data_IF_134620786684
#
_entry.id   IF_134620786684
#
_cell.length_a   1.000
_cell.length_b   1.000
_cell.length_c   1.000
_cell.angle_alpha   90.00
_cell.angle_beta   90.00
_cell.angle_gamma   90.00
#
_symmetry.space_group_name_H-M   'P 1'
#
loop_
_entity.id
_entity.type
_entity.pdbx_description
1 polymer ?
#
# COMPACT_ATOMS: atom_id res chain seq x y z
N UNK A 1 25.27 -8.53 0.61
CA UNK A 1 24.42 -8.07 0.13
C UNK A 1 23.53 -7.19 0.68
N UNK A 2 22.75 -6.34 0.82
CA UNK A 2 22.07 -6.20 1.67
C UNK A 2 20.42 -6.25 1.65
N UNK A 3 19.96 -6.66 2.57
CA UNK A 3 18.26 -6.64 2.43
C UNK A 3 17.54 -6.06 1.78
N UNK A 4 18.00 -4.90 1.36
CA UNK A 4 16.98 -4.21 0.63
C UNK A 4 17.15 -4.95 -0.68
N UNK A 5 17.99 -5.28 -1.05
CA UNK A 5 18.46 -5.78 -2.75
C UNK A 5 17.25 -7.09 -2.34
N UNK A 6 16.71 -7.48 -1.55
CA UNK A 6 15.64 -8.25 -1.97
C UNK A 6 14.51 -8.36 -1.54
N UNK A 7 13.96 -6.95 -1.45
CA UNK A 7 13.23 -6.52 -1.10
C UNK A 7 11.94 -6.00 -2.18
N UNK A 8 10.50 -6.35 -2.37
CA UNK A 8 9.62 -5.99 -3.36
C UNK A 8 9.22 -4.64 -3.10
N UNK A 9 9.21 -3.60 -4.12
CA UNK A 9 7.98 -2.54 -4.19
C UNK A 9 6.49 -2.92 -4.51
N UNK A 10 5.75 -2.21 -3.76
CA UNK A 10 4.10 -2.64 -3.66
C UNK A 10 4.08 -1.07 -3.97
N UNK A 11 2.47 -0.72 -5.11
CA UNK A 11 2.09 0.29 -4.99
C UNK A 11 0.61 0.50 -4.85
N UNK A 12 -0.26 1.29 -3.97
CA UNK A 12 -1.90 1.08 -4.16
C UNK A 12 -2.12 2.67 -4.71
N UNK A 13 -2.64 2.84 -5.45
CA UNK A 13 -3.23 3.84 -5.50
C UNK A 13 -4.28 4.06 -5.41
N UNK A 14 -5.19 5.37 -4.70
CA UNK A 14 -6.10 5.15 -3.86
C UNK A 14 -6.84 7.23 -4.35
N UNK A 15 -8.01 7.15 -4.40
CA UNK A 15 -8.87 8.32 -4.73
C UNK A 15 -9.37 8.74 -2.92
N UNK A 16 -8.35 10.12 -2.29
CA UNK A 16 -8.68 10.45 -1.40
C UNK A 16 -8.38 9.78 -0.09
N UNK A 17 -8.40 10.77 0.92
CA UNK A 17 -7.55 10.56 1.96
C UNK A 17 -8.56 9.32 2.86
N UNK A 18 -9.18 9.19 3.12
CA UNK A 18 -9.82 8.02 3.65
C UNK A 18 -9.58 6.98 2.98
N UNK A 19 -9.59 6.57 2.00
CA UNK A 19 -9.45 5.36 0.97
C UNK A 19 -7.84 5.10 1.39
N UNK A 20 -7.26 5.99 1.68
CA UNK A 20 -5.18 5.65 1.36
C UNK A 20 -5.21 5.47 3.20
N UNK A 21 -5.63 5.85 3.99
CA UNK A 21 -5.42 5.47 5.39
C UNK A 21 -6.65 4.10 5.30
N UNK A 22 -6.93 3.40 4.77
CA UNK A 22 -7.71 1.94 4.94
C UNK A 22 -6.74 1.27 4.06
N UNK A 23 -6.31 2.05 3.52
CA UNK A 23 -5.83 1.04 2.31
C UNK A 23 -4.56 0.52 3.28
N UNK A 24 -3.76 1.72 4.05
CA UNK A 24 -2.24 1.95 4.68
C UNK A 24 -2.73 0.21 5.91
N UNK A 25 -3.51 1.20 6.50
CA UNK A 25 -3.96 0.66 7.82
C UNK A 25 -3.80 -1.41 7.47
N UNK A 26 -4.66 -1.82 6.22
CA UNK A 26 -5.23 -3.01 6.00
C UNK A 26 -3.97 -3.85 5.56
N UNK A 27 -3.18 -3.33 4.93
CA UNK A 27 -1.71 -3.40 4.03
C UNK A 27 -0.64 -3.87 5.39
N UNK A 28 -0.39 -3.45 6.04
CA UNK A 28 0.23 -3.58 7.14
C UNK A 28 -0.07 -4.40 8.31
N UNK A 29 -1.29 -4.36 8.67
CA UNK A 29 -1.98 -5.59 9.63
C UNK A 29 -2.03 -7.34 8.43
N UNK A 30 -2.15 -7.14 7.13
CA UNK A 30 -2.16 -8.57 6.53
C UNK A 30 -0.97 -9.48 6.53
N UNK A 31 0.19 -8.57 6.33
CA UNK A 31 1.61 -8.57 5.81
C UNK A 31 2.90 -8.16 6.55
N UNK A 32 3.74 -8.68 6.72
CA UNK A 32 5.05 -8.22 7.26
C UNK A 32 5.45 -6.96 6.11
N UNK A 33 4.87 -5.80 6.35
CA UNK A 33 5.81 -4.87 4.90
C UNK A 33 6.21 -3.63 5.91
N UNK A 34 6.76 -2.85 5.37
CA UNK A 34 6.70 -1.28 5.79
C UNK A 34 5.92 -0.50 4.57
N UNK A 35 5.45 0.94 5.38
CA UNK A 35 4.82 2.03 4.31
C UNK A 35 6.27 2.35 4.28
N UNK A 36 6.65 3.30 3.64
CA UNK A 36 7.96 4.19 2.88
C UNK A 36 7.66 5.18 1.92
N UNK A 37 6.59 5.43 1.80
CA UNK A 37 6.02 6.53 1.47
C UNK A 37 4.39 6.82 1.48
N UNK A 38 3.76 8.21 1.29
CA UNK A 38 2.74 8.00 0.92
C UNK A 38 2.59 9.55 0.29
N UNK A 39 2.07 9.49 -1.02
CA UNK A 39 2.54 10.74 -1.41
C UNK A 39 0.95 10.94 -2.83
N UNK A 40 0.37 12.73 -2.22
CA UNK A 40 -0.23 12.90 -2.92
C UNK A 40 0.01 13.24 -4.61
N UNK A 41 -0.24 13.06 -5.31
CA UNK A 41 0.31 13.19 -6.82
C UNK A 41 -0.61 14.39 -7.74
N UNK A 42 -1.88 13.94 -8.02
CA UNK A 42 -2.73 15.12 -8.44
C UNK A 42 -4.14 15.01 -7.97
N UNK A 43 -4.64 15.56 -7.96
CA UNK A 43 -6.41 16.25 -7.27
C UNK A 43 -6.59 15.36 -6.43
N UNK A 44 -6.99 13.98 -6.23
CA UNK A 44 -7.36 13.52 -5.27
C UNK A 44 -6.63 12.03 -5.09
N UNK A 45 -5.50 11.64 -5.84
CA UNK A 45 -4.69 10.40 -6.33
C UNK A 45 -3.92 10.44 -4.91
N UNK A 46 -3.86 9.52 -3.96
CA UNK A 46 -3.06 9.30 -3.54
C UNK A 46 -2.13 7.88 -3.33
N UNK A 47 -0.76 7.91 -3.53
CA UNK A 47 0.02 6.69 -4.07
C UNK A 47 0.88 6.37 -2.96
N UNK A 48 0.03 4.99 -1.86
CA UNK A 48 0.97 4.78 -1.05
C UNK A 48 1.90 3.24 -1.66
N UNK A 49 3.31 3.45 -1.15
CA UNK A 49 4.40 2.78 -1.39
C UNK A 49 4.72 1.77 -0.04
N UNK A 50 5.11 0.55 -0.38
CA UNK A 50 5.16 -0.42 0.48
C UNK A 50 6.33 -1.52 -0.07
N UNK A 51 7.14 -1.58 1.19
CA UNK A 51 8.34 -2.53 0.77
C UNK A 51 8.29 -3.71 1.24
N UNK A 52 8.76 -5.00 1.12
CA UNK A 52 9.03 -6.29 1.87
C UNK A 52 9.17 -7.30 0.69
N UNK A 53 9.33 -8.45 1.33
CA UNK A 53 9.51 -9.87 0.66
C UNK A 53 8.44 -9.81 -0.26
N UNK A 54 8.30 -10.18 -1.76
CA UNK A 54 7.56 -10.25 -2.20
C UNK A 54 6.14 -10.97 -2.32
N UNK A 55 6.46 -11.99 -1.78
CA UNK A 55 5.04 -12.64 -0.95
C UNK A 55 4.25 -11.69 -0.28
N UNK A 56 4.94 -11.29 0.30
CA UNK A 56 4.08 -10.17 2.02
C UNK A 56 3.86 -9.18 0.69
N UNK A 57 3.89 -8.21 -0.06
CA UNK A 57 4.06 -7.28 -0.70
C UNK A 57 2.49 -7.56 -1.88
N UNK A 58 2.50 -8.59 -1.98
CA UNK A 58 1.52 -9.30 -3.09
C UNK A 58 0.02 -9.11 -2.11
N UNK A 59 0.51 -9.87 -0.97
CA UNK A 59 -0.76 -10.18 0.16
C UNK A 59 -1.03 -8.58 0.73
N UNK A 60 -0.05 -7.55 0.93
CA UNK A 60 -0.74 -6.26 1.80
C UNK A 60 -1.37 -5.35 0.39
N UNK A 61 -0.82 -5.65 -0.73
CA UNK A 61 -1.54 -4.62 -1.82
C UNK A 61 -2.77 -5.33 -2.10
N UNK A 62 -3.02 -6.29 -1.86
CA UNK A 62 -4.24 -7.28 -1.96
C UNK A 62 -5.12 -6.85 -1.35
N UNK A 63 -4.44 -6.76 0.62
CA UNK A 63 -5.38 -6.37 1.60
C UNK A 63 -6.04 -4.96 1.45
N UNK A 64 -4.88 -4.33 0.81
CA UNK A 64 -5.09 -2.86 1.16
C UNK A 64 -6.35 -2.56 -0.05
N UNK A 65 -5.62 -2.85 -1.20
CA UNK A 65 -6.75 -2.36 -2.29
C UNK A 65 -8.49 -2.90 -1.53
N UNK A 66 -8.39 -4.15 -1.31
CA UNK A 66 -10.29 -4.51 -0.85
C UNK A 66 -10.35 -3.62 0.09
N UNK A 67 -9.75 -3.36 1.05
CA UNK A 67 -10.06 -2.20 1.66
C UNK A 67 -10.33 -0.76 1.02
N UNK A 68 -9.73 -0.70 0.44
CA UNK A 68 -9.60 0.89 -0.08
C UNK A 68 -11.27 0.64 -1.40
N UNK A 69 -11.33 -0.23 -1.76
CA UNK A 69 -12.23 -0.30 -2.47
C UNK A 69 -14.05 -0.48 -1.58
N UNK A 70 -13.89 -1.12 -0.25
CA UNK A 70 -14.75 -1.08 0.76
C UNK A 70 -15.18 0.68 0.57
N UNK A 71 -14.52 1.34 1.11
CA UNK A 71 -14.90 2.63 1.58
C UNK A 71 -15.41 3.60 0.17
N UNK A 72 -15.05 2.45 -1.81
CA UNK A 72 -15.32 3.14 -2.48
C UNK A 72 -14.68 4.06 -3.43
N UNK A 73 -12.99 4.03 -3.02
CA UNK A 73 -12.21 4.98 -3.78
C UNK A 73 -11.30 4.44 -4.06
N UNK A 74 -10.81 4.36 -5.58
CA UNK A 74 -9.42 3.53 -5.69
C UNK A 74 -9.44 3.48 -6.81
#
# INVERSE_FOLDING_TARGET
MSESANEALGLIETRGLVAAIEAADAAVKSASVRIIGMEQTQAALITIKLAGETAAVQAAVDAGSNAAERVGEV
#
